data_IF_013830575142
#
_entry.id   IF_013830575142
#
_cell.length_a   1.000
_cell.length_b   1.000
_cell.length_c   1.000
_cell.angle_alpha   90.00
_cell.angle_beta   90.00
_cell.angle_gamma   90.00
#
_symmetry.space_group_name_H-M   'P 1'
#
loop_
_entity.id
_entity.type
_entity.pdbx_description
1 polymer ?
#
# COMPACT_ATOMS: atom_id res chain seq x y z
N UNK A 1 -1.80 -3.13 -21.67
CA UNK A 1 -3.11 -3.81 -21.62
C UNK A 1 -3.79 -2.94 -20.71
N UNK A 2 -5.58 -3.44 -21.06
CA UNK A 2 -6.65 -2.81 -20.18
C UNK A 2 -7.39 -3.74 -19.41
N UNK A 3 -7.31 -3.53 -18.11
CA UNK A 3 -8.32 -4.44 -17.48
C UNK A 3 -9.22 -3.36 -16.71
N UNK A 4 -10.82 -3.83 -16.86
CA UNK A 4 -11.51 -3.05 -16.29
C UNK A 4 -12.27 -3.93 -15.16
N UNK A 5 -12.46 -3.40 -13.56
CA UNK A 5 -12.87 -4.31 -12.58
C UNK A 5 -12.50 -5.93 -12.69
N UNK A 6 -11.57 -5.81 -12.76
CA UNK A 6 -10.48 -7.36 -12.38
C UNK A 6 -10.43 -7.23 -11.06
N UNK A 7 -10.63 -8.59 -10.70
CA UNK A 7 -11.13 -9.07 -9.22
C UNK A 7 -9.37 -9.91 -8.76
N UNK A 8 -8.25 -8.69 -8.36
CA UNK A 8 -7.00 -9.07 -8.33
C UNK A 8 -7.06 -9.85 -7.13
N UNK A 9 -7.80 -9.36 -6.26
CA UNK A 9 -7.83 -9.77 -4.96
C UNK A 9 -7.72 -11.43 -4.66
N UNK A 10 -9.07 -12.06 -5.54
CA UNK A 10 -8.95 -13.10 -5.84
C UNK A 10 -7.75 -13.98 -6.73
N UNK A 11 -7.44 -13.21 -7.72
CA UNK A 11 -6.13 -13.69 -8.24
C UNK A 11 -4.71 -13.89 -7.02
N UNK A 12 -5.09 -13.08 -6.82
CA UNK A 12 -3.49 -12.68 -5.14
C UNK A 12 -3.59 -13.43 -4.03
N UNK A 13 -4.96 -14.15 -4.03
CA UNK A 13 -5.72 -14.85 -3.05
C UNK A 13 -5.47 -13.84 -1.41
N UNK A 14 -5.93 -12.85 -1.51
CA UNK A 14 -5.72 -11.63 -0.40
C UNK A 14 -7.02 -10.65 -0.34
N UNK A 15 -8.30 -11.26 0.70
CA UNK A 15 -9.36 -10.62 1.15
C UNK A 15 -9.49 -9.18 1.05
N UNK A 16 -8.79 -8.49 1.36
CA UNK A 16 -8.76 -7.00 1.53
C UNK A 16 -8.74 -5.91 0.02
N UNK A 17 -8.07 -6.78 -0.55
CA UNK A 17 -7.65 -6.41 -1.93
C UNK A 17 -8.88 -6.32 -3.13
N UNK A 18 -9.74 -5.93 -3.29
CA UNK A 18 -11.08 -6.06 -4.40
C UNK A 18 -10.73 -6.35 -5.81
N UNK A 19 -11.01 -5.21 -6.73
CA UNK A 19 -10.98 -4.60 -8.08
C UNK A 19 -10.06 -4.29 -8.19
N UNK A 20 -9.92 -4.04 -9.57
CA UNK A 20 -8.91 -3.29 -10.29
C UNK A 20 -9.25 -3.16 -11.63
N UNK A 21 -9.04 -1.35 -11.66
CA UNK A 21 -9.38 -1.34 -13.60
C UNK A 21 -7.84 0.08 -13.23
N UNK A 22 -7.27 -0.49 -14.60
CA UNK A 22 -6.07 0.13 -15.07
C UNK A 22 -5.77 -0.09 -16.24
N UNK A 23 -4.54 1.06 -16.87
CA UNK A 23 -4.30 0.81 -17.89
C UNK A 23 -2.23 0.94 -18.34
N UNK A 24 -1.84 0.57 -19.04
CA UNK A 24 -0.74 0.37 -19.43
C UNK A 24 0.06 -0.20 -19.93
N UNK A 25 1.28 0.09 -20.15
CA UNK A 25 2.10 -1.25 -21.09
C UNK A 25 2.57 -2.61 -20.09
N UNK A 26 3.09 -3.68 -20.41
CA UNK A 26 3.26 -4.32 -19.90
C UNK A 26 4.71 -5.59 -20.63
N UNK A 27 5.56 -5.63 -20.52
CA UNK A 27 6.74 -6.16 -20.74
C UNK A 27 7.05 -7.47 -19.71
N UNK A 28 7.07 -8.42 -20.69
CA UNK A 28 7.19 -10.16 -19.59
C UNK A 28 7.45 -11.16 -20.33
N UNK A 29 7.41 -12.28 -19.47
CA UNK A 29 6.90 -13.90 -19.89
C UNK A 29 6.25 -14.71 -18.66
N UNK A 30 5.78 -15.41 -18.68
CA UNK A 30 5.29 -16.22 -18.02
C UNK A 30 3.73 -15.55 -17.25
N UNK A 31 2.54 -16.43 -17.56
CA UNK A 31 1.48 -16.31 -16.93
C UNK A 31 1.20 -16.71 -15.23
N UNK A 32 2.16 -18.01 -15.11
CA UNK A 32 1.53 -18.26 -13.74
C UNK A 32 2.38 -16.94 -12.65
N UNK A 33 1.84 -17.09 -11.52
CA UNK A 33 2.40 -16.38 -10.56
C UNK A 33 3.62 -16.61 -10.40
N UNK A 34 4.11 -17.73 -9.75
CA UNK A 34 5.32 -18.18 -9.51
C UNK A 34 6.45 -17.79 -10.48
N UNK A 35 6.33 -18.30 -12.04
CA UNK A 35 7.10 -17.91 -12.85
C UNK A 35 6.84 -16.36 -14.17
N UNK A 36 5.93 -15.29 -13.52
CA UNK A 36 6.12 -14.67 -14.15
C UNK A 36 7.34 -13.64 -13.65
N UNK A 37 7.66 -12.93 -14.82
CA UNK A 37 8.80 -12.09 -14.76
C UNK A 37 8.27 -10.71 -15.39
N UNK A 38 7.50 -9.55 -15.06
CA UNK A 38 6.52 -8.85 -15.76
C UNK A 38 7.34 -7.30 -15.05
N UNK A 39 7.29 -6.40 -16.09
CA UNK A 39 7.43 -4.69 -15.84
C UNK A 39 5.85 -4.24 -16.14
N UNK A 40 5.55 -3.35 -15.60
CA UNK A 40 4.25 -2.90 -15.52
C UNK A 40 4.84 -1.28 -15.10
N UNK A 41 3.90 -0.54 -16.24
CA UNK A 41 4.25 1.00 -16.36
C UNK A 41 2.92 1.55 -16.72
N UNK A 42 2.08 1.84 -15.82
CA UNK A 42 0.73 2.62 -16.43
C UNK A 42 0.43 3.46 -14.75
N UNK A 43 -1.26 3.35 -15.49
CA UNK A 43 -2.06 4.84 -14.86
C UNK A 43 -3.30 3.27 -13.84
N UNK A 44 -3.28 3.14 -12.33
CA UNK A 44 -4.58 2.64 -11.82
C UNK A 44 -5.14 3.69 -11.95
N UNK A 45 -6.87 3.42 -12.62
CA UNK A 45 -8.07 4.58 -12.45
C UNK A 45 -9.09 3.86 -10.89
N UNK A 46 -8.87 2.91 -10.56
CA UNK A 46 -9.78 2.06 -9.50
C UNK A 46 -8.95 0.96 -8.86
N UNK A 47 -8.50 1.43 -7.69
CA UNK A 47 -8.16 0.06 -6.94
C UNK A 47 -9.08 -0.04 -5.69
N UNK A 48 -9.64 -1.07 -5.54
CA UNK A 48 -10.33 -1.10 -4.26
C UNK A 48 -9.51 -2.14 -3.24
N UNK A 49 -9.19 -1.32 -1.87
CA UNK A 49 -8.23 -1.63 -0.95
C UNK A 49 -9.21 -1.37 0.39
N UNK A 50 -9.20 -2.66 1.81
CA UNK A 50 -10.29 -2.95 2.79
C UNK A 50 -11.72 -1.84 2.58
N UNK A 51 -12.10 -1.90 1.61
CA UNK A 51 -13.76 -1.44 1.52
C UNK A 51 -13.13 0.06 0.79
N UNK A 52 -12.46 0.57 0.45
CA UNK A 52 -12.13 1.89 0.03
C UNK A 52 -11.52 2.01 -1.30
N UNK A 53 -12.41 2.81 -2.38
CA UNK A 53 -12.10 2.75 -3.93
C UNK A 53 -10.77 4.03 -3.92
N UNK A 54 -9.45 3.77 -4.09
CA UNK A 54 -8.60 4.09 -4.41
C UNK A 54 -8.40 4.92 -6.28
N UNK A 55 -8.55 5.92 -6.38
CA UNK A 55 -8.03 6.35 -7.44
C UNK A 55 -6.85 7.14 -7.96
N UNK A 56 -6.70 7.48 -9.35
CA UNK A 56 -5.53 8.21 -9.62
C UNK A 56 -3.86 7.61 -9.38
N UNK A 57 -3.80 6.68 -9.76
CA UNK A 57 -2.30 6.33 -9.30
C UNK A 57 -2.00 6.07 -10.48
N UNK A 58 -0.67 6.43 -10.13
CA UNK A 58 0.27 6.07 -11.51
C UNK A 58 1.41 4.82 -11.00
N UNK A 59 1.63 3.73 -11.78
CA UNK A 59 2.51 2.71 -11.02
C UNK A 59 3.71 2.20 -11.92
N UNK A 60 4.75 1.88 -11.79
CA UNK A 60 5.86 1.62 -12.14
C UNK A 60 6.92 0.52 -11.41
N UNK A 61 6.28 -0.59 -11.90
CA UNK A 61 7.52 -1.56 -10.95
C UNK A 61 7.60 -3.08 -11.92
N UNK A 62 8.42 -3.88 -11.25
CA UNK A 62 8.51 -5.36 -11.81
C UNK A 62 7.68 -6.28 -10.63
N UNK A 63 7.26 -7.36 -11.01
CA UNK A 63 6.56 -8.62 -10.90
C UNK A 63 7.82 -9.54 -11.34
N UNK A 64 8.56 -10.49 -10.18
CA UNK A 64 9.13 -11.21 -10.46
C UNK A 64 9.43 -12.22 -9.30
N UNK A 65 9.52 -13.53 -9.37
CA UNK A 65 10.03 -14.49 -8.30
C UNK A 65 8.64 -14.52 -7.16
N UNK A 66 7.83 -14.17 -7.22
CA UNK A 66 6.90 -13.62 -6.40
C UNK A 66 6.89 -12.51 -5.25
N UNK A 67 7.95 -11.51 -6.11
CA UNK A 67 8.04 -10.21 -5.37
C UNK A 67 7.78 -9.11 -6.29
N UNK A 68 6.89 -7.99 -5.87
CA UNK A 68 6.96 -6.69 -6.67
C UNK A 68 8.10 -5.69 -6.58
N UNK A 69 8.72 -5.01 -6.98
CA UNK A 69 9.88 -3.77 -6.78
C UNK A 69 9.33 -2.95 -7.12
N UNK A 70 8.64 -1.60 -6.87
CA UNK A 70 8.13 -0.52 -7.65
C UNK A 70 8.11 0.33 -7.03
N UNK A 71 7.43 1.54 -7.60
CA UNK A 71 6.57 3.11 -7.20
C UNK A 71 5.24 3.24 -7.40
N UNK A 72 4.61 3.84 -6.42
CA UNK A 72 3.18 4.70 -6.91
C UNK A 72 3.38 6.01 -6.37
N UNK A 73 2.58 6.35 -7.48
CA UNK A 73 2.32 7.97 -7.12
C UNK A 73 0.86 7.74 -7.05
N UNK A 74 0.42 8.67 -5.81
CA UNK A 74 -1.29 8.76 -5.46
C UNK A 74 -2.07 9.82 -5.52
N UNK A 75 -2.49 10.75 -6.23
CA UNK A 75 -3.37 11.55 -6.00
C UNK A 75 -4.82 11.53 -5.52
N UNK A 76 -5.39 10.34 -4.80
CA UNK A 76 -6.74 10.43 -4.64
C UNK A 76 -7.64 11.08 -3.44
N UNK A 77 -8.22 11.45 -3.57
CA UNK A 77 -9.23 12.70 -2.85
C UNK A 77 -9.15 12.58 -1.18
N UNK A 78 -8.98 11.04 -0.71
CA UNK A 78 -8.29 10.59 0.71
C UNK A 78 -6.87 10.37 1.12
N UNK A 79 -6.09 10.01 -0.36
CA UNK A 79 -5.15 9.91 0.25
C UNK A 79 -4.01 10.39 -1.23
N UNK A 80 -2.90 11.30 -0.87
CA UNK A 80 -1.50 11.95 -1.62
C UNK A 80 -0.85 10.99 -1.06
N UNK A 81 -0.07 10.35 -1.79
CA UNK A 81 1.46 9.80 -1.30
C UNK A 81 2.20 9.35 -2.71
N UNK A 82 3.62 9.47 -2.42
CA UNK A 82 4.40 8.65 -3.32
C UNK A 82 4.90 7.61 -2.40
N UNK A 83 5.06 6.34 -2.78
CA UNK A 83 5.91 5.41 -2.26
C UNK A 83 6.59 4.56 -3.11
N UNK A 84 7.96 3.79 -2.83
CA UNK A 84 8.59 3.42 -3.47
C UNK A 84 8.94 2.07 -2.40
N UNK A 85 9.24 0.75 -2.69
CA UNK A 85 9.08 -0.03 -2.13
C UNK A 85 9.39 -1.91 -2.67
N UNK A 86 9.40 -2.78 -1.78
CA UNK A 86 9.38 -4.53 -2.26
C UNK A 86 8.10 -4.85 -1.67
N UNK A 87 7.40 -5.48 -2.15
CA UNK A 87 6.59 -6.84 -1.50
C UNK A 87 7.04 -7.91 -1.77
N UNK A 88 7.21 -8.77 -1.08
CA UNK A 88 7.60 -10.06 -1.08
C UNK A 88 6.79 -11.19 -0.56
N UNK A 89 5.80 -11.99 -1.74
CA UNK A 89 4.94 -12.61 -1.60
C UNK A 89 5.38 -13.89 -1.50
N UNK A 90 6.91 -14.49 -1.84
CA UNK A 90 7.36 -15.65 -1.82
C UNK A 90 7.59 -16.44 -1.09
N UNK A 91 7.51 -16.26 0.54
CA UNK A 91 7.50 -16.82 1.57
C UNK A 91 6.04 -16.98 2.15
N UNK A 92 6.46 -17.79 3.26
CA UNK A 92 4.69 -17.92 3.61
C UNK A 92 4.65 -16.77 4.97
N UNK A 93 5.08 -16.25 5.38
CA UNK A 93 4.97 -15.07 5.63
C UNK A 93 5.46 -13.58 4.57
N UNK A 94 4.69 -12.89 4.51
CA UNK A 94 4.88 -11.86 3.14
C UNK A 94 5.83 -10.90 4.01
N UNK A 95 6.74 -9.93 3.13
CA UNK A 95 6.98 -9.23 3.88
C UNK A 95 6.99 -7.77 2.54
N UNK A 96 7.19 -6.73 3.50
CA UNK A 96 7.09 -5.47 2.90
C UNK A 96 8.39 -4.59 3.39
N UNK A 97 8.72 -4.05 2.35
CA UNK A 97 9.83 -2.81 2.85
C UNK A 97 9.44 -1.89 1.86
N UNK A 98 8.51 -0.87 2.93
CA UNK A 98 8.32 0.79 1.91
C UNK A 98 8.82 1.82 2.47
N UNK A 99 9.27 2.74 1.63
CA UNK A 99 9.22 4.00 2.40
C UNK A 99 8.43 5.78 0.97
N UNK A 100 7.48 5.61 2.29
CA UNK A 100 6.75 6.53 1.41
C UNK A 100 6.49 8.04 1.99
N UNK A 101 6.36 9.38 1.54
CA UNK A 101 5.66 10.55 1.48
C UNK A 101 4.69 10.71 1.35
N UNK A 102 3.78 10.97 2.48
CA UNK A 102 2.40 10.99 2.95
C UNK A 102 2.28 12.46 2.68
N UNK A 103 1.75 13.42 1.84
CA UNK A 103 1.55 14.99 2.06
C UNK A 103 -0.08 14.98 2.16
N UNK A 104 -1.00 13.47 2.28
CA UNK A 104 -2.54 13.95 3.10
C UNK A 104 -2.64 12.51 2.65
N UNK A 105 -3.61 12.06 3.61
CA UNK A 105 -4.22 10.41 4.09
C UNK A 105 -5.01 11.10 5.18
N UNK A 106 -6.24 10.85 4.82
CA UNK A 106 -7.72 10.91 5.63
C UNK A 106 -7.95 9.54 6.40
N UNK A 107 -7.26 9.21 7.39
CA UNK A 107 -7.23 7.63 7.87
C UNK A 107 -9.04 7.12 8.35
N UNK A 108 -9.68 7.98 8.22
CA UNK A 108 -11.37 7.85 8.33
C UNK A 108 -11.63 7.46 7.09
N UNK A 109 -11.87 8.25 6.46
CA UNK A 109 -12.52 8.14 4.76
C UNK A 109 -12.03 6.86 3.87
N UNK A 110 -10.52 6.83 4.49
CA UNK A 110 -9.92 5.59 3.87
C UNK A 110 -10.29 4.49 4.60
N UNK A 111 -10.75 3.99 6.02
CA UNK A 111 -10.78 2.82 6.74
C UNK A 111 -9.80 1.92 7.45
N UNK A 112 -8.82 2.95 7.66
CA UNK A 112 -7.55 2.40 8.07
C UNK A 112 -8.14 2.91 9.67
N UNK A 113 -8.45 4.21 9.93
CA UNK A 113 -9.06 4.12 11.60
C UNK A 113 -10.01 4.86 11.61
N UNK A 114 -11.15 4.56 12.10
CA UNK A 114 -12.14 4.83 12.39
C UNK A 114 -12.83 5.55 13.39
N UNK A 115 -12.07 5.42 14.48
CA UNK A 115 -12.18 5.66 15.56
C UNK A 115 -12.46 7.31 15.95
N UNK A 116 -11.79 8.33 15.36
CA UNK A 116 -12.05 9.46 15.15
C UNK A 116 -13.23 10.13 14.27
N UNK A 117 -13.09 11.17 14.24
CA UNK A 117 -14.56 12.01 12.99
C UNK A 117 -13.23 12.47 11.95
N UNK A 118 -12.48 13.05 12.42
CA UNK A 118 -11.52 13.56 11.45
C UNK A 118 -10.14 12.90 12.36
N UNK A 119 -9.40 12.26 11.27
CA UNK A 119 -8.02 11.64 11.39
C UNK A 119 -7.23 11.33 10.45
N UNK A 120 -6.52 12.97 10.02
CA UNK A 120 -5.53 12.94 8.75
C UNK A 120 -4.32 12.77 9.29
N UNK A 121 -3.26 12.41 8.32
CA UNK A 121 -1.73 12.56 8.88
C UNK A 121 -1.26 12.87 7.66
N UNK A 122 0.45 13.24 7.86
CA UNK A 122 1.03 13.58 7.40
C UNK A 122 2.36 13.61 7.51
N UNK A 123 3.69 13.06 6.29
CA UNK A 123 4.74 12.44 7.03
C UNK A 123 6.08 11.82 6.28
N UNK A 124 6.77 11.32 6.48
CA UNK A 124 7.25 10.00 6.20
C UNK A 124 7.51 8.83 6.91
N UNK A 125 7.15 7.99 5.83
CA UNK A 125 7.00 6.26 6.65
C UNK A 125 8.20 5.47 5.84
N UNK A 126 8.68 4.94 6.71
CA UNK A 126 9.32 3.87 6.17
C UNK A 126 9.20 2.26 6.95
N UNK A 127 8.52 1.29 6.40
CA UNK A 127 8.18 0.14 7.21
C UNK A 127 9.14 -0.88 6.52
N UNK A 128 9.14 -1.79 7.31
CA UNK A 128 9.84 -3.16 7.24
C UNK A 128 9.36 -4.01 8.23
N UNK A 129 8.12 -4.48 7.67
CA UNK A 129 7.26 -5.79 8.29
C UNK A 129 6.89 -6.83 7.74
N UNK A 130 6.80 -7.96 8.50
CA UNK A 130 6.10 -8.76 7.95
C UNK A 130 4.97 -9.73 8.41
N UNK A 131 4.05 -10.18 7.66
CA UNK A 131 2.55 -10.42 8.13
C UNK A 131 1.85 -10.69 7.16
N UNK A 132 0.74 -11.52 7.01
CA UNK A 132 -0.44 -11.88 6.14
C UNK A 132 -1.65 -11.35 6.04
N UNK A 133 -1.72 -10.96 7.47
CA UNK A 133 -3.06 -10.20 8.02
C UNK A 133 -2.40 -8.92 8.99
N UNK A 134 -3.75 -7.81 9.40
CA UNK A 134 -3.56 -7.04 10.45
C UNK A 134 -2.78 -7.19 11.63
N UNK A 135 -3.44 -8.46 11.82
CA UNK A 135 -3.09 -9.00 13.77
C UNK A 135 -2.05 -9.95 13.54
N UNK A 136 -1.30 -10.27 12.79
CA UNK A 136 0.18 -10.72 12.85
C UNK A 136 1.10 -9.84 12.18
N UNK A 137 0.89 -8.99 11.81
CA UNK A 137 2.06 -8.12 11.82
C UNK A 137 3.37 -8.04 12.44
N UNK A 138 4.51 -7.86 12.11
CA UNK A 138 5.34 -7.70 13.10
C UNK A 138 6.68 -7.32 12.35
N UNK A 139 7.50 -6.34 13.00
CA UNK A 139 8.39 -5.57 12.04
C UNK A 139 8.60 -4.32 12.87
N UNK A 140 8.77 -3.25 12.23
CA UNK A 140 9.21 -1.55 12.63
C UNK A 140 8.24 -1.00 11.86
N UNK A 141 8.16 0.20 11.85
CA UNK A 141 7.33 1.07 11.41
C UNK A 141 8.12 2.61 11.89
N UNK A 142 8.90 3.23 11.22
CA UNK A 142 9.49 4.91 11.34
C UNK A 142 8.97 5.81 10.69
N UNK A 143 8.37 6.84 11.50
CA UNK A 143 7.78 8.01 11.02
C UNK A 143 8.60 9.04 11.50
N UNK A 144 8.98 10.05 10.47
CA UNK A 144 9.50 11.37 10.39
C UNK A 144 8.59 12.27 9.97
N UNK A 145 8.52 13.79 11.15
CA UNK A 145 8.45 14.87 10.41
C UNK A 145 6.21 14.42 10.47
N UNK A 146 5.96 14.08 10.96
CA UNK A 146 4.47 13.77 11.51
C UNK A 146 3.64 14.63 11.68
N UNK A 147 2.89 14.87 10.92
CA UNK A 147 1.51 15.77 11.53
C UNK A 147 0.32 14.95 11.75
N UNK A 148 -0.52 14.83 12.64
CA UNK A 148 -1.83 14.20 12.90
C UNK A 148 -3.04 14.91 13.43
N UNK A 149 -3.87 15.14 12.80
CA UNK A 149 -4.66 16.26 12.71
C UNK A 149 -6.08 15.53 13.21
N UNK A 150 -6.95 15.71 14.30
CA UNK A 150 -7.87 15.16 14.76
C UNK A 150 -9.11 16.69 14.76
N UNK A 151 -10.51 16.16 15.21
CA UNK A 151 -11.42 17.70 15.24
C UNK A 151 -11.13 18.53 15.89
N UNK A 152 -10.06 18.25 16.81
CA UNK A 152 -9.83 19.18 18.02
C UNK A 152 -8.67 19.92 17.83
N UNK A 153 -7.76 19.02 17.11
CA UNK A 153 -6.48 20.06 17.52
C UNK A 153 -5.06 19.11 16.72
N UNK A 154 -4.08 19.67 16.54
CA UNK A 154 -2.80 18.85 15.73
C UNK A 154 -1.46 18.68 16.69
N UNK A 155 -0.79 17.75 16.30
CA UNK A 155 0.57 16.93 17.05
C UNK A 155 1.23 17.13 15.79
N UNK A 156 2.43 17.35 16.64
CA UNK A 156 3.25 17.05 15.41
C UNK A 156 4.32 16.28 16.08
N UNK A 157 5.15 15.18 15.42
CA UNK A 157 5.88 14.54 15.72
C UNK A 157 7.49 14.35 15.17
N UNK A 158 8.47 14.78 15.70
CA UNK A 158 9.55 15.08 14.67
C UNK A 158 9.73 13.51 14.18
N UNK A 159 9.97 12.65 15.24
CA UNK A 159 10.59 11.05 14.87
C UNK A 159 9.77 10.15 16.14
N UNK A 160 9.74 9.07 15.46
CA UNK A 160 9.36 8.03 16.54
C UNK A 160 8.99 6.51 15.39
N UNK A 161 9.39 6.07 16.08
CA UNK A 161 9.72 4.24 15.76
C UNK A 161 8.47 3.47 16.66
N UNK A 162 7.69 2.38 16.12
CA UNK A 162 6.51 1.38 16.42
C UNK A 162 7.34 0.21 15.91
N UNK A 163 7.29 -0.14 17.10
CA UNK A 163 7.83 -1.91 16.99
C UNK A 163 6.50 -3.09 17.28
N UNK A 164 6.28 -4.12 16.12
CA UNK A 164 5.04 -4.87 16.58
C UNK A 164 6.00 -6.14 16.45
N UNK A 165 6.12 -7.32 17.75
CA UNK A 165 6.51 -8.49 17.87
C UNK A 165 5.36 -9.25 18.45
N UNK A 166 4.57 -10.96 17.97
CA UNK A 166 3.95 -11.56 18.51
C UNK A 166 4.45 -11.65 19.47
N UNK A 167 3.88 -12.09 20.57
CA UNK A 167 3.60 -12.36 21.83
C UNK A 167 3.76 -13.42 22.15
N UNK A 168 4.61 -14.52 22.24
CA UNK A 168 4.33 -16.28 23.00
C UNK A 168 3.34 -16.60 24.16
#
# INVERSE_FOLDING_TARGET
>A
IQLIKFNIGSFLNNPIIGNVSLKGAVKGSGFKLGKMNTKFVGAVSELNLNDYSYGNIIANGQYQNNKFDGSLVIDDANLKMKLNGLVDLSTEIHKFDFKSNISYLNLKETNLFTRDTTAIIKGLMALDIAGNTFDDITGIANFKNVRYTNQKEEHRFEEFTVTSSLKD
#
